data_IF_694333258138
#
_entry.id   IF_694333258138
#
_cell.length_a   1.000
_cell.length_b   1.000
_cell.length_c   1.000
_cell.angle_alpha   90.00
_cell.angle_beta   90.00
_cell.angle_gamma   90.00
#
_symmetry.space_group_name_H-M   'P 1'
#
loop_
_entity.id
_entity.type
_entity.pdbx_description
1 polymer ?
#
# COMPACT_ATOMS: atom_id res chain seq x y z
N UNK A 1 -37.91 8.71 6.32
CA UNK A 1 -36.91 7.44 7.54
C UNK A 1 -35.68 7.49 7.13
N UNK A 2 -35.21 8.57 7.82
CA UNK A 2 -33.57 9.09 7.25
C UNK A 2 -32.72 7.72 7.52
N UNK A 3 -32.32 6.51 6.52
CA UNK A 3 -31.33 5.79 6.75
C UNK A 3 -30.15 6.56 7.72
N UNK A 4 -30.25 6.50 8.70
CA UNK A 4 -28.91 6.67 9.88
C UNK A 4 -27.81 6.12 8.62
N UNK A 5 -26.86 6.53 7.96
CA UNK A 5 -25.82 5.94 7.11
C UNK A 5 -24.90 5.92 8.60
N UNK A 6 -24.25 4.62 8.86
CA UNK A 6 -23.77 4.16 9.36
C UNK A 6 -21.73 5.41 9.68
N UNK A 7 -21.96 5.88 8.88
CA UNK A 7 -20.44 7.35 8.20
C UNK A 7 -21.22 8.45 8.60
N UNK A 8 -21.28 8.92 10.06
CA UNK A 8 -21.53 10.28 9.94
C UNK A 8 -20.36 11.35 10.06
N UNK A 9 -19.16 11.03 10.18
CA UNK A 9 -17.77 11.21 10.38
C UNK A 9 -17.03 10.31 9.84
N UNK A 10 -15.98 10.92 8.86
CA UNK A 10 -14.65 10.43 7.90
C UNK A 10 -14.04 9.67 9.14
N UNK A 11 -13.90 9.77 10.50
CA UNK A 11 -13.17 9.53 11.06
C UNK A 11 -13.94 8.42 12.18
N UNK A 12 -14.94 7.99 11.88
CA UNK A 12 -15.46 6.99 13.38
C UNK A 12 -15.13 5.87 13.17
N UNK A 13 -15.01 5.25 12.33
CA UNK A 13 -14.05 3.89 11.91
C UNK A 13 -12.53 3.98 12.75
N UNK A 14 -11.87 5.13 11.91
CA UNK A 14 -10.58 4.65 13.22
C UNK A 14 -10.15 5.60 14.28
N UNK A 15 -11.71 6.20 14.98
CA UNK A 15 -11.85 6.41 16.26
C UNK A 15 -11.91 4.69 17.11
N UNK A 16 -12.86 4.21 16.69
CA UNK A 16 -13.16 3.28 16.97
C UNK A 16 -11.86 2.06 17.31
N UNK A 17 -10.89 2.37 15.77
CA UNK A 17 -9.35 1.57 16.29
C UNK A 17 -8.73 2.27 16.94
N UNK A 18 -9.14 3.29 17.10
CA UNK A 18 -8.00 3.89 18.04
C UNK A 18 -8.40 3.29 19.99
N UNK A 19 -9.87 3.37 19.93
CA UNK A 19 -10.65 3.05 21.43
C UNK A 19 -9.99 1.96 21.31
N UNK A 20 -10.18 0.70 20.50
CA UNK A 20 -9.92 -0.65 20.85
C UNK A 20 -7.85 -0.89 21.19
N UNK A 21 -7.30 0.05 20.24
CA UNK A 21 -5.36 0.10 20.36
C UNK A 21 -5.76 0.39 22.13
N UNK A 22 -6.16 1.79 22.40
CA UNK A 22 -6.12 1.86 23.71
C UNK A 22 -6.71 1.16 24.96
N UNK A 23 -7.66 0.40 24.88
CA UNK A 23 -8.48 -0.68 26.04
C UNK A 23 -7.37 -1.43 25.83
N UNK A 24 -6.62 -2.12 24.69
CA UNK A 24 -5.85 -3.57 25.16
C UNK A 24 -4.36 -2.70 25.59
N UNK A 25 -4.07 -1.37 25.29
CA UNK A 25 -3.27 -1.02 25.87
C UNK A 25 -3.36 -1.14 27.57
N UNK A 26 -4.44 -1.36 28.11
CA UNK A 26 -4.89 -0.97 29.70
C UNK A 26 -5.01 -2.75 30.21
N UNK A 27 -4.55 -3.77 29.34
CA UNK A 27 -5.45 -4.79 30.09
C UNK A 27 -3.69 -5.82 30.13
N UNK A 28 -2.66 -5.14 29.33
CA UNK A 28 -1.46 -5.60 30.03
C UNK A 28 -0.05 -5.13 29.99
N UNK A 29 0.46 -5.42 31.37
CA UNK A 29 1.46 -4.99 31.42
C UNK A 29 2.67 -5.30 30.75
N UNK A 30 3.23 -3.94 30.03
CA UNK A 30 4.68 -4.03 30.11
C UNK A 30 5.31 -4.63 28.83
N UNK A 31 4.25 -5.15 27.52
CA UNK A 31 5.24 -5.89 26.50
C UNK A 31 4.42 -5.10 25.44
N UNK A 32 5.60 -4.79 24.19
CA UNK A 32 5.73 -4.42 22.96
C UNK A 32 4.22 -5.27 22.00
N UNK A 33 3.69 -4.55 21.93
CA UNK A 33 2.16 -4.79 21.19
C UNK A 33 2.08 -4.35 19.62
N UNK A 34 2.69 -5.48 19.30
CA UNK A 34 2.43 -5.26 17.50
C UNK A 34 0.93 -5.42 16.89
N UNK A 35 0.13 -4.29 16.57
CA UNK A 35 -1.27 -4.29 15.88
C UNK A 35 -1.05 -4.63 14.40
N UNK A 36 -2.02 -5.45 13.57
CA UNK A 36 -2.40 -5.17 12.24
C UNK A 36 -3.54 -4.71 12.08
N UNK A 37 -3.36 -3.19 11.14
CA UNK A 37 -4.80 -3.25 10.83
C UNK A 37 -5.10 -3.62 9.07
N UNK A 38 -5.89 -4.26 9.29
CA UNK A 38 -6.24 -4.81 7.60
C UNK A 38 -7.20 -3.95 7.00
N UNK A 39 -6.84 -3.65 5.67
CA UNK A 39 -7.80 -3.32 4.50
C UNK A 39 -7.80 -1.91 5.17
N UNK A 40 -6.98 -0.91 5.36
CA UNK A 40 -7.32 0.89 5.42
C UNK A 40 -7.29 1.14 3.89
N UNK A 41 -8.40 1.45 3.68
CA UNK A 41 -9.11 2.41 2.45
C UNK A 41 -9.14 3.61 2.18
N UNK A 42 -9.16 4.60 2.86
CA UNK A 42 -9.53 5.61 3.17
C UNK A 42 -7.45 6.40 3.33
N UNK A 43 -7.19 7.33 2.79
CA UNK A 43 -6.05 7.91 3.07
C UNK A 43 -6.17 9.37 4.36
N UNK A 44 -7.59 9.12 4.52
CA UNK A 44 -7.38 10.48 6.03
C UNK A 44 -7.83 9.59 7.10
N UNK A 45 -7.79 8.20 7.07
CA UNK A 45 -7.75 7.82 8.15
C UNK A 45 -6.52 6.58 8.43
N UNK A 46 -5.58 6.59 7.28
CA UNK A 46 -4.40 6.46 6.97
C UNK A 46 -3.98 7.44 8.17
N UNK A 47 -3.92 9.01 7.91
CA UNK A 47 -3.30 10.12 8.28
C UNK A 47 -3.61 10.18 9.15
N UNK A 48 -4.98 9.93 9.98
CA UNK A 48 -5.05 9.88 11.43
C UNK A 48 -4.31 8.82 12.60
N UNK A 49 -3.84 8.14 11.49
CA UNK A 49 -3.50 6.70 12.45
C UNK A 49 -1.61 7.41 12.49
N UNK A 50 -1.28 7.84 11.04
CA UNK A 50 -0.36 8.08 11.11
C UNK A 50 0.34 9.46 12.16
N UNK A 51 -0.56 10.56 12.18
CA UNK A 51 -0.19 11.70 13.40
C UNK A 51 -0.07 11.21 14.66
N UNK A 52 -1.23 10.15 14.85
CA UNK A 52 -1.43 9.75 16.22
C UNK A 52 -0.15 8.50 16.94
N UNK A 53 0.63 7.85 15.71
CA UNK A 53 1.11 6.66 16.51
C UNK A 53 2.28 7.21 15.77
N UNK A 54 3.57 7.49 16.40
CA UNK A 54 4.80 7.26 15.63
C UNK A 54 4.99 6.08 15.40
N UNK A 55 4.80 4.87 15.57
CA UNK A 55 5.49 3.44 15.17
C UNK A 55 4.24 3.11 14.24
N UNK A 56 3.20 3.69 13.36
CA UNK A 56 2.59 3.39 12.32
C UNK A 56 3.21 3.61 11.07
N UNK A 57 2.97 2.15 10.51
CA UNK A 57 3.46 2.41 9.41
C UNK A 57 2.78 2.02 7.94
N UNK A 58 2.22 2.69 7.14
CA UNK A 58 1.20 2.47 6.06
C UNK A 58 1.94 1.91 5.00
N UNK A 59 1.45 0.32 4.88
CA UNK A 59 2.11 -0.53 3.57
C UNK A 59 1.26 -1.05 2.62
N UNK A 60 1.63 -1.04 1.41
CA UNK A 60 1.11 -1.48 0.21
C UNK A 60 1.93 -2.41 -0.34
N UNK A 61 0.46 -3.83 -0.49
CA UNK A 61 0.83 -4.74 -1.16
C UNK A 61 0.11 -4.50 -2.70
N UNK A 62 1.50 -5.21 -3.29
CA UNK A 62 1.35 -5.02 -5.13
C UNK A 62 1.42 -6.39 -5.22
N UNK A 63 0.46 -6.60 -6.53
CA UNK A 63 0.76 -8.11 -7.08
C UNK A 63 1.04 -7.79 -8.67
N UNK A 64 2.46 -8.66 -8.47
CA UNK A 64 3.02 -8.40 -10.08
C UNK A 64 2.62 -9.42 -11.22
N UNK A 65 1.75 -10.37 -10.43
CA UNK A 65 0.71 -11.76 -11.52
C UNK A 65 0.09 -11.20 -12.11
N UNK A 66 -0.50 -12.13 -13.33
CA UNK A 66 -1.89 -11.81 -14.13
C UNK A 66 -2.89 -11.14 -13.19
N UNK A 67 -3.08 -10.56 -12.61
CA UNK A 67 -4.23 -10.23 -11.85
C UNK A 67 -5.67 -11.13 -12.30
N UNK A 68 -6.26 -10.84 -13.46
CA UNK A 68 -7.04 -10.99 -14.09
C UNK A 68 -7.58 -13.16 -13.53
N UNK A 69 -6.19 -13.03 -14.07
CA UNK A 69 -6.35 -15.18 -14.95
C UNK A 69 -5.99 -15.57 -12.99
N UNK A 70 -5.56 -15.08 -12.12
CA UNK A 70 -5.74 -15.19 -10.89
C UNK A 70 -7.15 -14.91 -10.37
N UNK A 71 -7.37 -13.89 -10.26
CA UNK A 71 -8.69 -13.86 -9.96
C UNK A 71 -9.31 -14.40 -10.63
N UNK A 72 -9.74 -14.92 -11.86
CA UNK A 72 -10.29 -15.94 -12.21
C UNK A 72 -10.31 -17.41 -11.78
N UNK A 73 -10.03 -17.18 -11.41
CA UNK A 73 -9.02 -18.98 -11.15
C UNK A 73 -9.66 -18.98 -9.45
N UNK A 74 -9.34 -17.58 -8.81
CA UNK A 74 -10.04 -17.86 -7.50
C UNK A 74 -11.91 -17.50 -7.13
N UNK A 75 -12.00 -16.97 -8.19
CA UNK A 75 -13.61 -17.36 -8.31
C UNK A 75 -14.21 -18.65 -8.75
N UNK A 76 -13.00 -19.10 -9.85
CA UNK A 76 -13.70 -20.64 -9.82
C UNK A 76 -13.35 -21.33 -8.72
N UNK A 77 -12.60 -21.52 -8.09
CA UNK A 77 -12.28 -21.74 -7.17
C UNK A 77 -13.54 -21.72 -6.07
N UNK A 78 -13.65 -20.64 -5.49
CA UNK A 78 -14.86 -20.51 -4.91
C UNK A 78 -16.69 -20.82 -5.02
N UNK A 79 -16.57 -20.90 -6.24
CA UNK A 79 -17.63 -21.45 -6.86
C UNK A 79 -17.77 -23.36 -6.48
N UNK A 80 -16.38 -23.65 -7.55
CA UNK A 80 -16.73 -24.92 -7.20
C UNK A 80 -16.41 -25.98 -5.76
N UNK A 81 -16.52 -24.84 -4.76
CA UNK A 81 -16.54 -25.48 -3.33
C UNK A 81 -17.72 -25.91 -3.14
N UNK A 82 -18.66 -25.77 -4.08
CA UNK A 82 -20.38 -26.07 -3.80
C UNK A 82 -21.06 -27.14 -4.80
N UNK A 83 -20.14 -27.00 -6.23
CA UNK A 83 -21.03 -27.88 -7.52
C UNK A 83 -20.48 -28.37 -8.51
N UNK A 84 -20.81 -28.29 -9.44
CA UNK A 84 -19.76 -28.75 -10.36
C UNK A 84 -19.59 -27.97 -11.14
N UNK A 85 -18.40 -28.21 -12.38
CA UNK A 85 -17.48 -27.37 -12.82
C UNK A 85 -18.17 -26.10 -13.31
N UNK A 86 -17.65 -24.49 -12.72
CA UNK A 86 -18.40 -23.54 -12.85
C UNK A 86 -18.76 -23.25 -14.28
N UNK A 87 -20.00 -22.64 -14.47
CA UNK A 87 -20.27 -22.39 -15.67
C UNK A 87 -19.06 -20.94 -16.13
N UNK A 88 -18.53 -20.53 -17.18
CA UNK A 88 -17.42 -20.22 -17.57
C UNK A 88 -18.32 -18.70 -17.77
N UNK A 89 -19.45 -18.47 -18.02
CA UNK A 89 -20.30 -17.42 -17.53
C UNK A 89 -20.34 -16.48 -16.63
N UNK A 90 -21.14 -17.75 -15.96
CA UNK A 90 -21.25 -17.01 -14.42
C UNK A 90 -19.46 -16.21 -13.63
N UNK A 91 -18.42 -16.83 -14.47
CA UNK A 91 -17.17 -16.35 -13.66
C UNK A 91 -16.74 -14.96 -14.01
N UNK A 92 -17.16 -14.83 -15.29
CA UNK A 92 -17.07 -13.75 -16.07
C UNK A 92 -17.83 -12.70 -15.85
N UNK A 93 -19.40 -13.00 -15.69
CA UNK A 93 -20.00 -11.96 -14.65
C UNK A 93 -19.50 -11.47 -13.34
N UNK A 94 -19.06 -12.57 -12.82
CA UNK A 94 -18.28 -12.13 -11.54
C UNK A 94 -17.73 -11.25 -11.53
N UNK A 95 -16.57 -11.69 -12.52
CA UNK A 95 -15.23 -10.83 -12.58
C UNK A 95 -15.48 -9.06 -13.19
N UNK A 96 -15.79 -9.32 -14.03
CA UNK A 96 -16.60 -8.02 -14.55
C UNK A 96 -17.14 -7.12 -13.14
N UNK A 97 -18.37 -7.81 -12.61
CA UNK A 97 -18.81 -6.70 -11.23
C UNK A 97 -17.31 -7.02 -10.02
N UNK A 98 -16.88 -7.63 -10.24
CA UNK A 98 -15.71 -7.38 -8.93
C UNK A 98 -14.83 -6.36 -9.38
N UNK A 99 -14.33 -6.23 -10.43
CA UNK A 99 -13.73 -5.21 -11.50
C UNK A 99 -14.23 -3.81 -11.40
N UNK A 100 -15.58 -3.60 -11.91
CA UNK A 100 -16.01 -2.76 -11.44
C UNK A 100 -16.47 -2.15 -9.85
N UNK A 101 -16.48 -2.65 -8.66
CA UNK A 101 -16.34 -2.37 -7.63
C UNK A 101 -15.27 -1.90 -7.28
N UNK A 102 -13.96 -2.82 -7.65
CA UNK A 102 -12.35 -2.52 -7.60
C UNK A 102 -12.01 -0.96 -8.04
N UNK A 103 -12.41 -0.79 -9.35
CA UNK A 103 -12.16 0.45 -10.19
C UNK A 103 -13.37 1.66 -9.52
N UNK A 104 -14.19 1.36 -8.74
CA UNK A 104 -14.78 2.41 -7.85
C UNK A 104 -14.19 2.42 -6.17
N UNK A 105 -13.48 1.99 -6.02
CA UNK A 105 -12.62 1.47 -4.76
C UNK A 105 -11.34 2.82 -5.04
N UNK A 106 -10.64 2.27 -6.29
CA UNK A 106 -9.86 2.80 -6.81
C UNK A 106 -9.69 4.46 -7.08
N UNK A 107 -10.57 4.80 -7.50
CA UNK A 107 -10.72 6.08 -8.07
C UNK A 107 -11.04 7.29 -7.15
N UNK A 108 -10.89 8.59 -7.29
CA UNK A 108 -10.55 9.65 -7.07
C UNK A 108 -11.72 10.61 -7.19
N UNK A 109 -12.68 10.15 -7.73
CA UNK A 109 -14.11 10.87 -8.37
C UNK A 109 -15.12 11.28 -7.34
N UNK A 110 -15.27 10.31 -6.01
CA UNK A 110 -15.90 11.37 -5.10
C UNK A 110 -14.96 12.17 -3.98
N UNK A 111 -13.91 11.74 -3.79
CA UNK A 111 -13.19 12.81 -3.40
C UNK A 111 -13.39 14.26 -3.59
N UNK A 112 -13.02 14.04 -5.63
CA UNK A 112 -13.39 15.47 -6.05
C UNK A 112 -14.99 16.34 -6.10
N UNK A 113 -15.94 15.34 -5.43
CA UNK A 113 -17.38 15.84 -5.51
C UNK A 113 -17.17 16.28 -3.61
N UNK A 114 -16.33 16.03 -2.76
CA UNK A 114 -16.26 16.37 -1.73
C UNK A 114 -16.60 15.26 -0.55
N UNK A 115 -16.44 14.24 -1.38
CA UNK A 115 -17.52 12.63 -0.30
C UNK A 115 -16.01 12.38 0.07
N UNK A 116 -14.96 12.78 1.49
CA UNK A 116 -14.09 12.30 1.86
C UNK A 116 -14.03 11.19 2.76
N UNK A 117 -15.24 10.89 2.97
CA UNK A 117 -15.71 9.07 3.21
C UNK A 117 -15.63 8.03 2.58
N UNK A 118 -15.37 8.20 0.95
CA UNK A 118 -15.15 7.27 0.47
C UNK A 118 -14.08 7.01 0.54
N UNK A 119 -14.12 5.49 -0.18
CA UNK A 119 -12.61 4.67 -0.51
C UNK A 119 -11.68 5.81 -1.70
N UNK A 120 -10.63 5.78 -1.11
CA UNK A 120 -9.49 5.95 -2.11
C UNK A 120 -8.24 5.13 -1.68
N UNK A 121 -7.93 4.40 -2.44
CA UNK A 121 -7.17 2.96 -2.27
C UNK A 121 -5.85 3.79 -3.12
N UNK A 122 -6.30 4.29 -4.09
CA UNK A 122 -4.96 4.43 -5.04
C UNK A 122 -4.08 5.22 -4.05
N UNK A 123 -4.90 6.79 -3.12
CA UNK A 123 -4.25 7.36 -2.17
C UNK A 123 -3.20 6.89 -1.36
N UNK A 124 -3.85 6.01 -0.82
CA UNK A 124 -3.46 5.27 0.43
C UNK A 124 -2.19 4.25 -0.13
N UNK A 125 -2.49 3.89 -1.45
CA UNK A 125 -0.89 3.55 -1.76
C UNK A 125 0.18 4.13 -2.37
N UNK A 126 -0.34 5.58 -2.73
CA UNK A 126 0.62 6.27 -3.10
C UNK A 126 1.63 7.08 -1.63
N UNK A 127 0.65 7.05 -0.60
CA UNK A 127 0.81 7.43 0.89
C UNK A 127 2.01 6.75 1.83
N UNK A 128 2.00 5.32 1.28
CA UNK A 128 2.37 4.14 2.19
C UNK A 128 3.97 4.60 2.13
N UNK A 129 4.57 4.15 3.40
CA UNK A 129 6.07 4.27 3.25
C UNK A 129 6.71 2.67 2.99
N UNK A 130 6.16 1.53 3.09
CA UNK A 130 6.44 0.44 2.26
C UNK A 130 5.73 -0.35 1.45
N UNK A 131 5.97 -0.70 0.43
CA UNK A 131 5.57 -1.14 -0.40
C UNK A 131 6.40 -2.41 -0.59
N UNK A 132 5.58 -3.56 -0.65
CA UNK A 132 5.86 -4.82 -0.90
C UNK A 132 5.05 -5.58 -2.08
N UNK A 133 5.70 -6.28 -3.06
CA UNK A 133 5.38 -7.10 -4.37
C UNK A 133 5.57 -8.27 -3.96
N UNK A 134 4.07 -8.70 -4.34
CA UNK A 134 3.91 -10.39 -4.43
C UNK A 134 4.22 -10.87 -5.78
N UNK A 135 5.58 -11.11 -6.20
CA UNK A 135 6.34 -11.30 -7.36
C UNK A 135 6.08 -12.88 -7.50
N UNK A 136 5.57 -13.07 -9.28
CA UNK A 136 5.24 -14.26 -9.56
C UNK A 136 6.80 -15.28 -9.54
N UNK A 137 6.70 -16.41 -9.28
CA UNK A 137 8.19 -17.57 -9.75
C UNK A 137 8.86 -16.93 -10.97
N UNK A 138 10.31 -16.34 -10.65
CA UNK A 138 11.37 -16.39 -11.79
C UNK A 138 12.43 -17.58 -11.68
N UNK A 139 12.65 -17.81 -13.09
CA UNK A 139 12.97 -19.33 -13.29
C UNK A 139 15.08 -18.77 -13.35
N UNK A 140 14.73 -18.04 -13.98
CA UNK A 140 16.73 -16.97 -13.75
C UNK A 140 16.80 -16.29 -12.77
N UNK A 141 18.16 -15.99 -12.39
CA UNK A 141 18.89 -15.53 -10.93
C UNK A 141 17.80 -14.63 -10.08
N UNK A 142 17.47 -14.94 -9.42
CA UNK A 142 16.08 -14.70 -8.34
C UNK A 142 16.89 -13.05 -7.55
N UNK A 143 16.84 -12.17 -7.76
CA UNK A 143 17.53 -10.87 -6.80
C UNK A 143 16.85 -11.08 -5.71
N UNK A 144 17.60 -9.88 -4.63
CA UNK A 144 17.78 -10.14 -3.56
C UNK A 144 16.66 -9.78 -2.68
N UNK A 145 16.06 -10.21 -2.05
CA UNK A 145 14.61 -9.50 -1.73
C UNK A 145 13.21 -10.10 -2.57
N UNK A 146 13.80 -10.76 -3.41
CA UNK A 146 12.90 -11.21 -4.67
C UNK A 146 11.34 -11.55 -4.26
N UNK A 147 11.49 -12.17 -3.05
CA UNK A 147 9.96 -13.34 -2.56
C UNK A 147 9.67 -12.18 -1.37
N UNK A 148 8.29 -12.90 -1.24
CA UNK A 148 7.57 -11.92 -0.63
C UNK A 148 8.07 -11.87 1.04
N UNK A 149 8.46 -13.29 1.50
CA UNK A 149 8.78 -13.59 2.72
C UNK A 149 9.96 -12.70 3.07
N UNK A 150 10.97 -12.79 1.68
CA UNK A 150 12.60 -12.14 2.12
C UNK A 150 12.35 -10.43 2.11
N UNK A 151 10.95 -10.15 1.65
CA UNK A 151 11.07 -8.37 1.59
C UNK A 151 10.36 -8.24 3.09
N UNK A 152 9.15 -9.29 3.52
CA UNK A 152 8.91 -8.32 5.07
C UNK A 152 9.86 -9.21 6.11
N UNK A 153 10.87 -10.01 5.88
CA UNK A 153 12.01 -10.19 6.65
C UNK A 153 12.91 -8.92 6.65
N UNK A 154 13.34 -8.23 5.51
CA UNK A 154 13.62 -6.63 4.98
C UNK A 154 12.90 -5.93 5.85
N UNK A 155 12.34 -5.69 5.74
CA UNK A 155 11.28 -4.52 6.43
C UNK A 155 11.08 -4.53 7.98
N UNK A 156 10.82 -5.44 8.82
CA UNK A 156 10.36 -6.00 9.70
C UNK A 156 12.00 -5.71 10.52
N UNK A 157 13.38 -6.42 9.76
CA UNK A 157 14.55 -5.92 10.56
C UNK A 157 15.02 -4.78 10.60
N UNK A 158 14.74 -3.69 9.25
CA UNK A 158 14.76 -2.24 9.38
C UNK A 158 13.85 -1.59 10.34
N UNK A 159 12.57 -1.86 10.66
CA UNK A 159 11.25 -1.49 11.81
C UNK A 159 12.55 -1.65 13.07
N UNK A 160 12.63 -3.03 13.31
CA UNK A 160 13.32 -3.53 15.03
C UNK A 160 14.69 -3.16 14.63
N UNK A 161 15.88 -3.57 13.72
CA UNK A 161 17.31 -3.36 14.21
C UNK A 161 17.58 -2.77 12.72
N UNK A 162 17.68 -0.98 12.69
CA UNK A 162 18.26 -0.14 12.16
C UNK A 162 19.47 0.21 11.94
N UNK A 163 19.67 -0.39 10.55
CA UNK A 163 21.32 -0.57 10.17
C UNK A 163 21.99 -2.08 10.22
N UNK A 164 20.94 -2.89 10.55
CA UNK A 164 21.35 -4.33 9.82
C UNK A 164 20.98 -4.28 8.69
N UNK A 165 20.51 -3.75 8.32
CA UNK A 165 20.49 -4.06 6.59
C UNK A 165 21.01 -2.94 5.96
N UNK A 166 21.64 -2.40 5.36
CA UNK A 166 22.38 -1.24 4.27
C UNK A 166 21.50 -1.29 3.55
N UNK A 167 21.21 -0.10 2.47
CA UNK A 167 20.57 0.11 1.21
C UNK A 167 21.42 -0.25 -0.03
N UNK A 168 20.95 -0.73 -0.72
CA UNK A 168 21.43 -1.16 -1.92
C UNK A 168 22.14 0.35 -2.66
N UNK A 169 22.99 -0.29 -3.58
CA UNK A 169 23.33 0.54 -4.86
C UNK A 169 22.09 1.95 -5.73
N UNK A 170 21.04 0.76 -5.36
CA UNK A 170 20.23 1.69 -6.65
C UNK A 170 19.10 3.08 -5.76
N UNK A 171 18.91 2.01 -4.13
CA UNK A 171 18.04 2.41 -3.47
C UNK A 171 19.09 4.15 -2.42
N UNK A 172 20.81 3.75 -2.52
CA UNK A 172 21.12 5.13 -2.30
C UNK A 172 20.93 6.06 -3.77
N UNK A 173 21.46 5.59 -4.99
CA UNK A 173 20.97 6.83 -5.64
C UNK A 173 19.48 6.98 -5.60
N UNK A 174 18.39 6.61 -5.74
CA UNK A 174 17.08 6.85 -5.36
C UNK A 174 17.11 8.23 -4.55
N UNK A 175 17.92 7.91 -3.15
CA UNK A 175 17.67 8.66 -1.52
C UNK A 175 18.08 10.18 -2.65
N UNK A 176 19.62 10.28 -3.19
CA UNK A 176 19.67 11.26 -3.94
C UNK A 176 19.06 12.16 -4.74
N UNK A 177 18.32 11.20 -5.34
CA UNK A 177 17.34 11.73 -6.81
C UNK A 177 16.20 12.11 -6.00
N UNK A 178 15.64 11.65 -4.82
CA UNK A 178 14.74 12.60 -3.85
C UNK A 178 14.95 13.64 -2.77
N UNK A 179 16.35 13.68 -2.46
CA UNK A 179 16.61 14.78 -1.89
C UNK A 179 16.86 15.85 -2.75
N UNK A 180 17.12 15.87 -4.46
CA UNK A 180 17.50 16.80 -5.49
C UNK A 180 16.18 17.33 -5.79
N UNK A 181 14.89 16.85 -5.41
CA UNK A 181 14.00 17.40 -5.77
C UNK A 181 13.47 18.57 -4.99
N UNK A 182 14.30 19.30 -3.79
CA UNK A 182 14.36 19.80 -2.70
C UNK A 182 14.84 21.29 -3.25
N UNK A 183 15.65 21.30 -4.14
CA UNK A 183 16.35 22.11 -4.98
C UNK A 183 14.95 22.71 -6.31
N UNK A 184 14.10 22.44 -6.25
CA UNK A 184 13.13 22.37 -7.27
C UNK A 184 12.32 23.83 -6.57
N UNK A 185 12.01 25.01 -7.30
CA UNK A 185 10.83 26.10 -7.15
C UNK A 185 9.76 26.12 -8.06
N UNK A 186 9.19 24.62 -8.55
CA UNK A 186 7.63 24.05 -8.89
C UNK A 186 7.08 24.13 -8.03
N UNK A 187 6.28 24.71 -7.35
CA UNK A 187 4.50 25.16 -6.71
C UNK A 187 4.13 23.56 -6.79
N UNK A 188 4.02 23.18 -8.25
CA UNK A 188 2.83 22.09 -8.52
C UNK A 188 3.54 20.47 -8.23
N UNK A 189 4.85 20.65 -8.43
CA UNK A 189 5.30 19.25 -8.69
C UNK A 189 7.01 19.50 -8.65
N UNK A 190 7.71 19.21 -7.44
CA UNK A 190 8.89 19.02 -7.18
C UNK A 190 9.30 17.53 -7.89
N UNK A 191 10.07 17.44 -8.94
CA UNK A 191 10.90 16.05 -9.22
C UNK A 191 12.48 16.54 -9.04
N UNK A 192 13.15 15.40 -8.70
CA UNK A 192 14.53 15.10 -8.56
C UNK A 192 14.90 14.03 -9.28
N UNK A 193 16.08 14.00 -10.24
CA UNK A 193 16.79 12.70 -11.22
C UNK A 193 18.23 12.95 -11.04
N UNK A 194 18.55 11.76 -10.97
CA UNK A 194 20.01 11.10 -10.97
C UNK A 194 20.40 9.68 -12.17
N UNK A 195 21.29 10.82 -12.32
CA UNK A 195 22.37 10.22 -13.77
C UNK A 195 23.44 9.10 -13.24
N UNK A 196 23.23 8.05 -13.26
CA UNK A 196 24.25 6.52 -13.15
C UNK A 196 25.17 6.32 -14.15
N UNK A 197 26.26 5.93 -13.95
CA UNK A 197 26.84 5.05 -14.87
C UNK A 197 26.84 3.07 -14.26
N UNK A 198 27.02 2.17 -15.03
CA UNK A 198 26.36 0.53 -14.75
C UNK A 198 27.00 0.15 -13.31
N UNK A 199 27.63 0.87 -12.41
CA UNK A 199 28.58 0.67 -11.44
C UNK A 199 27.67 1.31 -10.04
N UNK A 200 26.35 2.02 -10.73
CA UNK A 200 25.63 3.13 -9.71
C UNK A 200 26.25 4.30 -9.26
N UNK A 201 27.74 4.50 -9.72
CA UNK A 201 28.35 5.55 -9.44
C UNK A 201 27.66 7.12 -10.44
N UNK A 202 27.23 7.86 -9.56
CA UNK A 202 26.62 9.21 -9.93
C UNK A 202 27.00 10.27 -10.49
N UNK A 203 26.71 10.48 -11.50
CA UNK A 203 27.39 11.51 -12.74
C UNK A 203 27.16 12.71 -12.57
N UNK A 204 25.42 13.11 -12.80
CA UNK A 204 24.97 13.92 -12.35
C UNK A 204 23.71 13.96 -11.81
N UNK A 205 23.31 15.03 -11.24
CA UNK A 205 21.91 15.55 -10.53
C UNK A 205 21.35 16.69 -11.26
N UNK A 206 19.72 16.34 -11.09
CA UNK A 206 19.21 17.12 -11.49
C UNK A 206 17.59 17.68 -10.72
N UNK A 207 17.07 19.02 -11.34
CA UNK A 207 16.08 18.33 -10.69
C UNK A 207 15.26 19.20 -11.94
N UNK A 208 13.63 19.79 -11.50
CA UNK A 208 12.83 20.30 -12.84
C UNK A 208 12.69 21.56 -12.24
N UNK A 209 12.52 22.85 -12.83
CA UNK A 209 12.62 23.97 -12.80
C UNK A 209 11.29 24.70 -13.28
N UNK A 210 10.97 25.88 -13.09
CA UNK A 210 9.87 26.25 -13.29
C UNK A 210 9.27 26.87 -14.65
#
# INVERSE_FOLDING_TARGET
>A
QRQMCIRDSIYDIVKLINVLIKGKNHISDGFDRRIVIDSIRNSLEALYLKERYAGFYLMAVHDNQNRELHLKEKIKSLISEGCEEPDSELVNRMFEKIKLLSDAEAGNKDYEKGRFYSPNVAQCIADAEIHVVNNAPMDEKIPEFYTLEEQWMKYASLILHPGLITPSAEERCMVVAYSAKFNSGCLSRQVGAVITNQYHSIRTIGWNDV
#
